data_IF_996427661497
#
_entry.id   IF_996427661497
#
_cell.length_a   1.000
_cell.length_b   1.000
_cell.length_c   1.000
_cell.angle_alpha   90.00
_cell.angle_beta   90.00
_cell.angle_gamma   90.00
#
_symmetry.space_group_name_H-M   'P 1'
#
loop_
_entity.id
_entity.type
_entity.pdbx_description
1 polymer ?
#
# COMPACT_ATOMS: atom_id res chain seq x y z
N UNK A 1 9.51 -5.22 21.83
CA UNK A 1 9.78 -4.06 20.64
C UNK A 1 9.04 -4.46 19.43
N UNK A 2 7.96 -3.57 19.02
CA UNK A 2 7.39 -3.85 17.81
C UNK A 2 8.17 -3.93 16.62
N UNK A 3 8.13 -4.78 15.72
CA UNK A 3 8.33 -4.95 14.05
C UNK A 3 7.74 -5.00 13.43
N UNK A 4 6.83 -4.07 12.35
CA UNK A 4 5.80 -4.60 10.91
C UNK A 4 7.03 -4.91 10.00
N UNK A 5 6.71 -6.02 9.50
CA UNK A 5 7.31 -6.05 8.22
C UNK A 5 5.66 -6.22 6.75
N UNK A 6 6.59 -5.65 5.76
CA UNK A 6 5.54 -5.35 4.86
C UNK A 6 5.96 -5.57 3.34
N UNK A 7 4.98 -6.61 2.83
CA UNK A 7 5.76 -6.80 1.67
C UNK A 7 4.66 -6.27 0.04
N UNK A 8 5.26 -5.77 -0.71
CA UNK A 8 4.32 -4.78 -1.70
C UNK A 8 4.21 -6.03 -2.98
N UNK A 9 2.96 -7.05 -3.28
CA UNK A 9 2.61 -7.52 -4.05
C UNK A 9 2.54 -7.16 -5.45
N UNK A 10 2.56 -6.18 -5.58
CA UNK A 10 2.80 -5.62 -6.66
C UNK A 10 4.40 -5.03 -7.21
N UNK A 11 5.31 -5.17 -6.17
CA UNK A 11 7.15 -4.97 -6.38
C UNK A 11 7.48 -3.62 -6.31
N UNK A 12 5.66 -2.87 -6.69
CA UNK A 12 6.21 -1.41 -6.02
C UNK A 12 5.95 -0.55 -5.22
N UNK A 13 6.49 0.35 -4.82
CA UNK A 13 6.32 1.27 -3.61
C UNK A 13 6.28 2.90 -4.41
N UNK A 14 4.81 3.79 -4.44
CA UNK A 14 4.36 4.92 -5.03
C UNK A 14 4.22 5.52 -3.56
N UNK A 15 5.36 6.88 -3.52
CA UNK A 15 5.34 7.58 -2.60
C UNK A 15 5.85 8.92 -2.47
N UNK A 16 4.64 10.41 -2.95
CA UNK A 16 5.82 11.64 -2.76
C UNK A 16 6.07 12.05 -1.37
N UNK A 17 6.96 12.73 -1.68
CA UNK A 17 7.77 13.09 -0.32
C UNK A 17 6.88 14.34 -0.12
N UNK A 18 6.95 15.04 1.20
CA UNK A 18 6.14 15.67 1.98
C UNK A 18 6.64 17.22 1.28
N UNK A 19 6.17 18.03 0.93
CA UNK A 19 6.10 19.32 0.55
C UNK A 19 6.85 19.51 -1.05
N UNK A 20 6.65 18.36 -1.70
CA UNK A 20 7.05 18.03 -3.25
C UNK A 20 5.71 17.66 -4.04
N UNK A 21 5.83 18.08 -5.36
CA UNK A 21 5.08 17.44 -6.05
C UNK A 21 5.02 16.47 -7.26
N UNK A 22 4.40 15.95 -7.32
CA UNK A 22 4.19 14.57 -7.87
C UNK A 22 4.77 14.55 -9.58
N UNK A 23 5.30 15.67 -10.29
CA UNK A 23 5.61 15.45 -11.06
C UNK A 23 7.39 16.16 -11.41
N UNK A 24 8.20 16.29 -9.49
CA UNK A 24 9.49 16.45 -9.37
C UNK A 24 10.52 14.80 -9.29
N UNK A 25 9.07 13.67 -9.77
CA UNK A 25 9.59 12.42 -10.03
C UNK A 25 10.89 11.76 -8.56
N UNK A 26 10.59 12.50 -7.92
CA UNK A 26 11.02 12.14 -6.11
C UNK A 26 10.12 10.46 -5.76
N UNK A 27 10.58 10.08 -4.75
CA UNK A 27 10.16 8.89 -4.60
C UNK A 27 10.21 8.89 -2.97
N UNK A 28 9.59 9.03 -1.92
CA UNK A 28 9.57 8.90 -0.35
C UNK A 28 10.23 7.30 0.32
N UNK A 29 11.28 7.38 0.19
CA UNK A 29 11.89 6.47 0.43
C UNK A 29 13.44 5.68 1.89
N UNK A 30 13.02 5.85 2.83
CA UNK A 30 11.87 4.65 3.53
C UNK A 30 10.32 5.26 3.75
N UNK A 31 9.66 4.71 3.79
CA UNK A 31 7.89 5.28 4.10
C UNK A 31 8.67 5.97 5.56
N UNK A 32 8.10 7.43 5.59
CA UNK A 32 8.14 8.23 6.46
C UNK A 32 7.32 7.67 7.57
N UNK A 33 8.15 8.32 9.26
CA UNK A 33 7.09 8.22 10.33
C UNK A 33 5.70 8.66 10.11
N UNK A 34 5.58 9.94 9.49
CA UNK A 34 4.55 10.68 9.99
C UNK A 34 3.28 9.80 9.00
N UNK A 35 3.55 9.10 7.65
CA UNK A 35 3.01 8.80 6.68
C UNK A 35 2.41 7.01 7.28
N UNK A 36 3.17 6.40 7.97
CA UNK A 36 3.59 5.41 8.64
C UNK A 36 1.90 5.35 9.92
N UNK A 37 1.99 6.66 10.67
CA UNK A 37 1.11 6.74 11.83
C UNK A 37 -0.02 6.71 11.33
N UNK A 38 -0.33 8.13 10.06
CA UNK A 38 -1.55 7.86 9.49
C UNK A 38 -2.37 7.12 8.18
N UNK A 39 -1.02 5.83 8.48
CA UNK A 39 -1.80 4.48 7.86
C UNK A 39 -2.38 3.82 8.75
N UNK A 40 -1.81 3.82 9.85
CA UNK A 40 -2.51 2.73 11.22
C UNK A 40 -3.74 3.08 11.24
N UNK A 41 -3.88 5.21 11.62
CA UNK A 41 -5.11 5.71 12.12
C UNK A 41 -6.23 5.50 10.47
N UNK A 42 -6.15 6.01 9.89
CA UNK A 42 -6.88 5.70 8.78
C UNK A 42 -7.52 3.81 8.60
N UNK A 43 -6.23 3.27 9.00
CA UNK A 43 -6.81 1.54 8.84
C UNK A 43 -8.08 1.30 9.94
N UNK A 44 -7.96 1.49 11.00
CA UNK A 44 -8.65 1.94 12.29
C UNK A 44 -10.24 2.26 12.39
N UNK A 45 -9.89 3.66 11.28
CA UNK A 45 -11.65 4.24 10.83
C UNK A 45 -12.11 3.35 9.99
N UNK A 46 -11.03 2.69 9.09
CA UNK A 46 -11.61 2.11 7.72
C UNK A 46 -12.43 0.74 7.84
N UNK A 47 -11.30 -0.37 8.52
CA UNK A 47 -11.56 -1.47 8.67
C UNK A 47 -11.70 -1.89 10.41
N UNK A 48 -11.37 -0.87 11.58
CA UNK A 48 -12.35 -1.42 12.72
C UNK A 48 -13.17 -0.92 12.74
N UNK A 49 -13.48 0.16 11.90
CA UNK A 49 -14.81 0.89 12.46
C UNK A 49 -14.93 1.40 13.29
N UNK A 50 -13.71 2.43 13.67
CA UNK A 50 -13.76 2.90 14.82
C UNK A 50 -14.62 4.51 14.52
N UNK A 51 -15.42 4.90 15.34
CA UNK A 51 -15.75 5.96 15.70
C UNK A 51 -15.11 7.52 16.65
N UNK A 52 -14.28 6.76 17.29
CA UNK A 52 -13.42 7.53 18.02
C UNK A 52 -12.19 6.66 18.06
N UNK A 53 -10.72 7.00 18.07
CA UNK A 53 -9.83 6.48 18.52
C UNK A 53 -9.67 5.55 19.64
N UNK A 54 -10.07 4.04 20.19
CA UNK A 54 -10.23 3.11 21.28
C UNK A 54 -8.49 3.82 22.35
N UNK A 55 -8.97 3.40 23.69
CA UNK A 55 -7.98 3.97 24.35
C UNK A 55 -6.83 2.80 24.21
N UNK A 56 -6.73 1.70 24.30
CA UNK A 56 -5.62 1.01 23.96
C UNK A 56 -4.93 1.30 22.62
N UNK A 57 -5.38 1.97 21.68
CA UNK A 57 -5.00 2.08 20.04
C UNK A 57 -4.06 3.78 20.26
N UNK A 58 -4.91 4.38 21.51
CA UNK A 58 -4.27 5.73 21.52
C UNK A 58 -2.97 5.67 22.32
N UNK A 59 -2.70 5.00 23.60
CA UNK A 59 -1.81 4.55 23.85
C UNK A 59 -0.59 3.81 22.98
N UNK A 60 -0.72 3.15 22.06
CA UNK A 60 -0.41 2.72 21.25
C UNK A 60 0.15 3.74 20.28
N UNK A 61 -0.54 4.54 20.02
CA UNK A 61 -0.67 5.30 18.63
C UNK A 61 0.63 6.94 19.32
N UNK A 62 0.47 7.06 20.49
CA UNK A 62 1.40 7.78 20.81
C UNK A 62 2.40 7.77 21.57
N UNK A 63 2.72 6.05 21.99
CA UNK A 63 4.08 5.47 22.43
C UNK A 63 4.96 5.39 20.69
N UNK A 64 4.42 4.99 19.78
CA UNK A 64 4.87 5.01 18.48
C UNK A 64 5.15 6.15 17.92
N UNK A 65 4.50 7.33 18.07
CA UNK A 65 4.82 8.48 17.37
C UNK A 65 5.80 9.34 18.76
N UNK A 66 6.18 8.59 19.74
CA UNK A 66 7.22 9.37 20.61
C UNK A 66 8.87 8.89 20.08
N UNK A 67 8.83 7.50 19.34
CA UNK A 67 10.07 7.06 18.51
C UNK A 67 10.31 6.68 17.41
N UNK A 68 11.69 7.41 16.69
CA UNK A 68 11.34 7.68 15.37
C UNK A 68 11.92 6.09 14.88
N UNK A 69 11.02 5.50 14.17
CA UNK A 69 11.75 4.30 13.81
C UNK A 69 12.74 4.21 13.15
N UNK A 70 13.59 2.28 13.14
CA UNK A 70 14.43 1.81 12.22
C UNK A 70 14.28 0.95 11.47
N UNK A 71 14.60 0.92 10.12
CA UNK A 71 14.30 0.05 8.98
C UNK A 71 15.36 -0.51 8.36
N UNK A 72 14.18 -1.92 8.25
CA UNK A 72 15.33 -2.98 7.04
C UNK A 72 14.71 -2.70 5.89
N UNK A 73 15.60 -2.29 4.87
CA UNK A 73 14.91 -1.98 3.43
C UNK A 73 16.04 -2.80 2.79
N UNK A 74 15.33 -3.48 1.67
CA UNK A 74 15.12 -4.15 0.69
C UNK A 74 15.82 -3.34 -0.41
N UNK A 75 16.52 -4.06 -1.21
CA UNK A 75 17.24 -3.44 -2.57
C UNK A 75 16.67 -3.23 -3.61
N UNK A 76 16.54 -1.60 -3.72
CA UNK A 76 15.41 -0.99 -4.38
C UNK A 76 16.09 0.47 -5.08
N UNK A 77 15.46 0.16 -6.64
CA UNK A 77 15.69 0.95 -7.62
C UNK A 77 14.88 2.28 -7.70
N UNK A 78 14.66 3.04 -8.23
CA UNK A 78 14.17 3.66 -8.25
C UNK A 78 13.73 3.95 -10.19
N UNK A 79 12.31 4.27 -10.36
CA UNK A 79 11.64 4.19 -11.13
C UNK A 79 10.45 4.90 -11.40
N UNK A 80 10.28 5.47 -12.87
CA UNK A 80 9.09 5.98 -13.41
C UNK A 80 8.52 5.70 -14.38
N UNK A 81 6.95 5.95 -14.57
CA UNK A 81 6.31 6.27 -16.06
C UNK A 81 5.96 7.65 -16.26
N UNK A 82 5.65 7.72 -17.48
CA UNK A 82 5.75 9.03 -18.17
C UNK A 82 4.45 8.85 -19.44
N UNK A 83 3.12 9.82 -18.59
CA UNK A 83 2.12 9.71 -19.25
C UNK A 83 1.59 11.22 -19.67
N UNK A 84 1.33 10.79 -20.90
CA UNK A 84 0.69 12.53 -21.53
C UNK A 84 -0.97 12.70 -21.27
N UNK A 85 -0.93 13.18 -20.02
CA UNK A 85 -2.47 13.27 -19.40
C UNK A 85 -3.61 14.15 -20.28
N UNK A 86 -4.55 14.33 -20.65
CA UNK A 86 -5.22 15.20 -21.26
C UNK A 86 -6.02 16.19 -20.03
N UNK A 87 -5.77 17.18 -20.25
CA UNK A 87 -6.07 18.52 -19.69
C UNK A 87 -7.58 18.81 -19.59
N UNK A 88 -8.57 18.36 -20.31
CA UNK A 88 -10.15 19.07 -20.63
C UNK A 88 -9.96 20.06 -21.32
N UNK A 89 -8.81 20.92 -21.95
CA UNK A 89 -8.62 21.71 -22.95
C UNK A 89 -8.19 21.42 -24.59
N UNK A 90 -8.86 22.04 -25.72
CA UNK A 90 -8.46 21.56 -27.01
C UNK A 90 -7.64 22.82 -27.53
N UNK A 91 -6.01 22.36 -28.24
CA UNK A 91 -5.42 23.67 -28.54
C UNK A 91 -5.62 23.15 -30.70
N UNK A 92 -5.97 23.74 -31.08
CA UNK A 92 -5.94 23.73 -32.43
C UNK A 92 -6.90 22.51 -33.23
N UNK A 93 -8.21 22.10 -32.38
CA UNK A 93 -8.72 20.67 -32.56
C UNK A 93 -8.12 19.58 -32.02
N UNK A 94 -7.25 19.71 -31.33
CA UNK A 94 -6.48 18.77 -30.75
C UNK A 94 -6.48 18.21 -29.05
N UNK A 95 -6.96 17.43 -27.95
CA UNK A 95 -7.31 17.48 -26.72
C UNK A 95 -5.48 18.10 -26.60
N UNK A 96 -5.52 18.96 -25.38
CA UNK A 96 -4.08 19.14 -25.11
C UNK A 96 -3.59 18.44 -23.94
N UNK A 97 -2.61 17.78 -23.75
CA UNK A 97 -2.09 17.00 -22.99
C UNK A 97 -0.93 17.90 -21.91
N UNK A 98 -0.94 17.36 -20.65
CA UNK A 98 0.63 17.39 -19.84
C UNK A 98 1.21 16.34 -19.54
N UNK A 99 2.59 16.74 -19.08
CA UNK A 99 3.26 15.54 -19.29
C UNK A 99 3.33 15.27 -17.79
N UNK A 100 2.76 13.92 -17.00
CA UNK A 100 2.79 13.50 -15.50
C UNK A 100 3.81 12.39 -15.23
N UNK A 101 4.26 12.78 -14.37
CA UNK A 101 5.31 11.38 -13.77
C UNK A 101 4.42 10.72 -12.94
N UNK A 102 4.60 9.51 -13.14
CA UNK A 102 4.30 8.51 -11.85
C UNK A 102 5.60 8.04 -11.38
N UNK A 103 6.11 7.85 -10.37
CA UNK A 103 7.80 7.52 -9.76
C UNK A 103 6.98 6.27 -8.66
N UNK A 104 8.22 5.74 -8.55
CA UNK A 104 7.84 4.10 -7.45
C UNK A 104 9.13 3.82 -6.94
N UNK A 105 9.74 3.54 -6.31
CA UNK A 105 10.52 2.53 -5.77
C UNK A 105 10.30 1.32 -6.02
N UNK A 106 11.15 0.24 -6.75
CA UNK A 106 10.68 -1.48 -7.38
C UNK A 106 11.23 -1.83 -6.25
N UNK A 107 10.58 -2.33 -5.32
CA UNK A 107 10.99 -3.43 -4.14
C UNK A 107 11.24 -4.66 -4.61
N UNK A 108 10.64 -4.86 -5.40
CA UNK A 108 10.33 -6.19 -6.42
C UNK A 108 9.63 -7.59 -5.25
N UNK A 109 10.22 -8.37 -5.03
CA UNK A 109 9.22 -9.72 -3.77
C UNK A 109 10.27 -9.55 -2.62
N UNK A 110 11.21 -8.86 -2.29
CA UNK A 110 11.15 -8.41 -1.30
C UNK A 110 10.77 -7.84 0.07
N UNK A 111 11.04 -7.88 1.34
CA UNK A 111 10.68 -7.13 2.62
C UNK A 111 10.78 -5.99 2.92
N UNK A 112 10.39 -4.93 3.21
CA UNK A 112 10.75 -3.73 4.20
C UNK A 112 10.72 -4.46 5.70
N UNK A 113 11.00 -4.20 6.63
CA UNK A 113 10.97 -4.25 8.01
C UNK A 113 10.91 -2.86 9.15
N UNK A 114 10.16 -2.59 9.35
CA UNK A 114 9.89 -1.26 10.50
C UNK A 114 9.63 -1.52 11.78
N UNK A 115 11.02 -0.92 12.48
CA UNK A 115 11.55 -1.30 13.72
C UNK A 115 11.31 -0.09 15.24
N UNK A 116 10.33 0.00 15.86
CA UNK A 116 9.94 0.47 16.99
C UNK A 116 11.00 0.09 18.45
N UNK A 117 12.00 1.01 18.68
CA UNK A 117 12.33 0.76 20.14
C UNK A 117 11.54 1.74 21.21
N UNK A 118 10.86 0.87 21.60
CA UNK A 118 9.69 0.91 22.52
C UNK A 118 8.99 -0.37 22.95
N UNK A 119 8.38 -0.40 24.07
CA UNK A 119 7.76 -1.60 24.52
C UNK A 119 6.26 -1.11 24.81
N UNK A 120 5.54 -2.28 24.27
CA UNK A 120 4.15 -2.28 24.31
C UNK A 120 3.78 -3.04 25.16
N UNK A 121 2.30 -2.85 25.60
CA UNK A 121 1.59 -3.96 26.51
C UNK A 121 1.16 -5.07 25.72
N UNK A 122 0.72 -5.81 26.45
CA UNK A 122 -0.25 -7.31 25.17
C UNK A 122 -1.49 -6.58 24.85
N UNK A 123 -2.52 -5.68 25.34
CA UNK A 123 -3.29 -5.14 24.52
C UNK A 123 -3.02 -4.32 23.43
N UNK A 124 -1.87 -3.67 23.59
CA UNK A 124 -1.62 -2.40 22.26
C UNK A 124 -0.77 -3.57 21.55
N UNK A 125 -0.01 -4.52 21.43
CA UNK A 125 0.36 -5.44 20.42
C UNK A 125 -0.91 -5.97 19.80
N UNK A 126 -1.81 -6.10 20.35
CA UNK A 126 -3.18 -6.81 19.65
C UNK A 126 -3.76 -5.98 18.72
N UNK A 127 -3.83 -4.41 19.45
CA UNK A 127 -4.40 -3.90 18.60
C UNK A 127 -3.22 -3.30 17.12
N UNK A 128 -1.88 -3.10 17.83
CA UNK A 128 -1.23 -3.46 16.57
C UNK A 128 -1.30 -4.53 15.23
N UNK A 129 -1.48 -5.97 16.16
CA UNK A 129 -1.98 -7.14 15.19
C UNK A 129 -2.76 -6.13 14.12
N UNK A 130 -3.52 -6.19 14.75
CA UNK A 130 -5.31 -5.45 14.32
C UNK A 130 -4.92 -5.13 13.11
N UNK A 131 -4.65 -3.80 12.92
CA UNK A 131 -3.97 -2.85 12.03
C UNK A 131 -3.12 -3.28 11.71
N UNK A 132 -2.21 -3.91 11.76
CA UNK A 132 -1.33 -4.20 10.42
C UNK A 132 -1.95 -5.50 9.67
N UNK A 133 -2.76 -6.72 10.07
CA UNK A 133 -2.68 -7.31 9.12
C UNK A 133 -4.45 -6.82 8.73
N UNK A 134 -4.70 -5.19 8.68
CA UNK A 134 -5.74 -5.01 7.92
C UNK A 134 -5.38 -3.95 6.79
N UNK A 135 -3.98 -3.62 7.06
CA UNK A 135 -3.16 -2.79 6.18
C UNK A 135 -3.17 -3.16 4.68
N UNK A 136 -4.04 -2.34 3.50
CA UNK A 136 -4.44 -2.68 2.35
C UNK A 136 -3.38 -2.42 1.41
N UNK A 137 -3.21 -1.04 1.63
CA UNK A 137 -1.82 -0.04 1.10
C UNK A 137 -1.03 0.92 1.58
N UNK A 138 0.12 0.95 1.33
CA UNK A 138 0.65 2.60 2.26
C UNK A 138 1.61 3.13 1.30
N UNK A 139 1.50 4.74 1.09
CA UNK A 139 1.68 5.39 0.56
C UNK A 139 0.50 5.86 -0.42
N UNK A 140 0.33 5.97 -2.05
CA UNK A 140 -0.52 5.86 -2.61
C UNK A 140 -1.37 4.43 -2.65
N UNK A 141 -3.06 4.50 -3.39
CA UNK A 141 -3.40 3.41 -3.52
C UNK A 141 -2.77 2.53 -4.44
N UNK A 142 -2.00 2.40 -5.34
CA UNK A 142 -1.39 1.59 -6.29
C UNK A 142 0.01 0.82 -5.09
N UNK A 143 -0.07 1.16 -3.86
CA UNK A 143 1.04 0.32 -3.83
C UNK A 143 0.28 -0.22 -2.36
N UNK A 144 -0.22 -1.44 -2.78
CA UNK A 144 -0.79 -2.80 -2.06
C UNK A 144 0.13 -3.15 -1.01
N UNK A 145 -0.27 -3.77 0.16
CA UNK A 145 0.52 -4.33 0.69
C UNK A 145 -0.11 -5.28 1.65
N UNK A 146 1.36 -6.17 2.04
CA UNK A 146 0.94 -7.67 2.76
C UNK A 146 1.65 -6.71 3.97
N UNK A 147 1.18 -6.67 5.28
CA UNK A 147 1.56 -6.65 6.31
C UNK A 147 1.63 -7.47 7.91
N UNK A 148 2.54 -7.78 8.39
CA UNK A 148 2.97 -8.62 9.38
C UNK A 148 3.15 -8.24 10.78
N UNK A 149 2.43 -8.42 11.85
CA UNK A 149 3.35 -8.09 13.03
C UNK A 149 4.23 -9.08 13.50
N UNK A 150 5.85 -8.72 13.65
CA UNK A 150 6.72 -9.44 13.72
C UNK A 150 7.29 -10.06 15.18
N UNK A 151 7.22 -10.63 15.90
CA UNK A 151 7.18 -11.17 17.31
C UNK A 151 9.02 -12.09 17.48
N UNK A 152 9.63 -11.92 16.57
CA UNK A 152 10.90 -12.82 16.41
C UNK A 152 12.05 -11.64 17.56
N UNK A 153 13.08 -12.05 18.09
CA UNK A 153 14.06 -11.50 18.46
C UNK A 153 14.23 -10.10 17.74
N UNK A 154 14.60 -8.94 18.15
CA UNK A 154 14.84 -7.78 17.36
C UNK A 154 15.86 -8.20 17.19
N UNK A 155 16.53 -7.46 15.60
CA UNK A 155 17.47 -7.46 15.34
C UNK A 155 18.62 -6.56 15.52
N UNK A 156 20.05 -7.29 15.54
CA UNK A 156 21.16 -6.54 16.41
C UNK A 156 20.91 -5.24 15.73
N UNK A 157 21.82 -4.13 16.57
CA UNK A 157 21.61 -2.55 15.78
C UNK A 157 22.06 -2.33 15.00
N UNK A 158 23.18 -3.21 14.40
CA UNK A 158 23.71 -3.06 12.90
C UNK A 158 23.61 -3.63 11.65
N UNK A 159 22.12 -3.97 12.01
CA UNK A 159 21.47 -4.60 11.07
C UNK A 159 20.48 -3.62 9.85
N UNK A 160 20.26 -2.27 10.56
CA UNK A 160 19.67 -2.01 9.89
C UNK A 160 19.63 -0.65 8.48
N UNK A 161 19.47 -0.71 7.66
CA UNK A 161 19.68 -0.07 6.20
C UNK A 161 19.12 1.33 6.60
N UNK A 162 18.27 2.32 6.94
CA UNK A 162 17.86 3.23 7.59
C UNK A 162 17.46 3.64 9.13
N UNK A 163 17.99 4.64 10.01
CA UNK A 163 17.94 5.25 11.11
C UNK A 163 17.92 6.79 11.32
N UNK A 164 17.22 7.13 12.06
CA UNK A 164 17.60 8.39 12.35
C UNK A 164 18.74 8.64 12.78
N UNK A 165 18.91 9.88 11.55
CA UNK A 165 20.47 10.70 12.50
C UNK A 165 20.53 11.07 13.90
N UNK A 166 22.30 10.82 14.81
CA UNK A 166 22.33 11.45 15.78
C UNK A 166 23.82 11.83 15.78
N UNK A 167 24.01 13.33 16.56
CA UNK A 167 25.17 13.67 16.40
C UNK A 167 26.19 12.97 16.81
N UNK A 168 27.03 13.04 16.19
CA UNK A 168 28.52 12.60 16.39
C UNK A 168 28.43 11.09 15.34
N UNK A 169 27.30 10.53 15.16
CA UNK A 169 27.14 8.82 14.10
C UNK A 169 27.38 9.72 12.54
N UNK A 170 28.08 8.67 11.79
CA UNK A 170 27.90 9.07 10.73
C UNK A 170 29.16 7.67 10.34
N UNK A 171 28.44 6.98 9.72
CA UNK A 171 28.00 5.30 9.57
C UNK A 171 29.12 5.38 8.22
N UNK A 172 29.16 5.95 7.35
CA UNK A 172 30.65 6.12 6.49
C UNK A 172 29.87 6.53 4.68
N UNK A 173 30.90 6.07 4.11
CA UNK A 173 30.53 7.33 3.00
C UNK A 173 29.47 6.20 1.65
N UNK A 174 28.83 4.85 1.86
CA UNK A 174 27.40 3.78 1.55
C UNK A 174 26.25 4.85 1.69
N UNK A 175 26.01 6.01 2.64
CA UNK A 175 25.03 6.13 3.57
C UNK A 175 25.07 7.70 3.34
N UNK A 176 23.45 8.15 2.84
CA UNK A 176 23.32 9.39 2.21
C UNK A 176 21.92 9.84 3.59
N UNK A 177 22.12 11.20 3.70
CA UNK A 177 20.88 11.65 4.62
C UNK A 177 19.72 11.97 3.74
N UNK A 178 18.66 11.33 4.27
CA UNK A 178 17.04 12.02 3.65
C UNK A 178 16.59 12.67 4.65
N UNK A 179 15.34 13.22 4.25
CA UNK A 179 14.58 13.81 5.31
C UNK A 179 12.97 13.50 5.17
N UNK A 180 12.67 13.02 5.88
CA UNK A 180 11.66 12.36 6.41
C UNK A 180 10.70 13.07 7.18
N UNK A 181 9.14 13.40 6.91
CA UNK A 181 8.33 13.74 7.76
C UNK A 181 8.18 13.05 9.08
N UNK A 182 7.84 13.37 10.60
CA UNK A 182 8.00 12.28 11.47
C UNK A 182 6.72 13.50 12.34
N UNK A 183 6.11 12.56 13.29
CA UNK A 183 5.01 12.95 14.07
C UNK A 183 6.11 13.69 15.47
N UNK A 184 5.49 14.75 15.89
CA UNK A 184 6.29 15.22 16.74
C UNK A 184 5.97 14.25 18.32
N UNK A 185 6.98 14.25 19.48
CA UNK A 185 6.79 13.27 20.55
C UNK A 185 5.52 13.81 20.96
N UNK A 186 4.70 13.17 21.67
CA UNK A 186 3.59 13.93 22.04
C UNK A 186 3.60 14.21 23.59
N UNK A 187 4.12 14.60 24.06
CA UNK A 187 4.69 15.35 25.01
C UNK A 187 5.51 16.25 24.49
N UNK A 188 6.14 16.63 23.55
CA UNK A 188 6.75 17.82 23.29
C UNK A 188 5.45 19.01 22.56
N UNK A 189 4.80 17.91 21.49
CA UNK A 189 3.64 18.60 21.10
C UNK A 189 2.77 19.61 22.05
N UNK A 190 2.26 18.40 23.17
CA UNK A 190 1.54 19.10 24.45
C UNK A 190 1.72 20.57 24.55
N UNK A 191 3.18 20.65 25.61
CA UNK A 191 3.88 21.40 26.22
C UNK A 191 3.87 22.95 25.02
N UNK A 192 4.39 22.51 23.61
CA UNK A 192 4.43 23.54 22.51
C UNK A 192 2.66 24.17 22.09
N UNK A 193 1.83 22.90 22.31
CA UNK A 193 0.42 23.73 22.12
C UNK A 193 0.00 24.46 23.60
N UNK A 194 0.18 24.23 24.63
CA UNK A 194 -0.12 25.22 25.61
C UNK A 194 0.99 26.82 26.34
N UNK A 195 2.13 26.23 25.40
CA UNK A 195 2.54 27.77 25.27
C UNK A 195 2.32 28.74 23.71
N UNK A 196 1.44 27.82 23.11
CA UNK A 196 0.58 28.74 21.79
C UNK A 196 -0.43 29.36 22.58
N UNK A 197 -1.48 27.94 23.29
CA UNK A 197 -2.86 28.63 23.63
C UNK A 197 -2.26 29.71 24.79
N UNK A 198 -1.84 29.70 25.42
CA UNK A 198 -1.68 31.08 26.71
C UNK A 198 -1.23 32.14 26.11
N UNK A 199 -0.91 32.44 25.00
CA UNK A 199 -0.72 33.79 24.27
C UNK A 199 -1.88 33.87 24.34
N UNK A 200 -3.01 33.24 23.56
CA UNK A 200 -4.18 33.58 23.19
C UNK A 200 -5.42 34.53 24.92
N UNK A 201 -5.71 35.50 24.55
CA UNK A 201 -5.92 35.96 25.95
C UNK A 201 -7.16 35.57 26.59
N UNK A 202 -6.81 35.61 27.98
CA UNK A 202 -8.05 34.56 28.84
C UNK A 202 -9.57 35.30 28.37
N UNK A 203 -10.69 34.43 29.07
CA UNK A 203 -11.99 35.37 28.68
C UNK A 203 -12.51 36.09 29.87
N UNK A 204 -12.64 37.29 29.66
CA UNK A 204 -13.07 38.09 30.59
C UNK A 204 -14.69 37.84 30.74
N UNK A 205 -15.26 37.89 32.13
CA UNK A 205 -16.92 37.60 32.53
C UNK A 205 -17.62 38.04 31.84
N UNK A 206 -17.30 39.37 31.24
CA UNK A 206 -18.15 40.29 30.11
C UNK A 206 -17.71 40.59 28.67
N UNK A 207 -16.92 39.73 28.23
CA UNK A 207 -16.61 39.63 26.79
C UNK A 207 -17.98 39.57 26.17
N UNK A 208 -17.92 39.92 24.63
CA UNK A 208 -18.56 40.20 23.95
C UNK A 208 -18.56 38.82 22.89
N UNK A 209 -20.07 38.49 22.70
CA UNK A 209 -20.04 37.25 22.09
C UNK A 209 -19.25 37.02 20.90
N UNK A 210 -18.84 38.54 20.34
CA UNK A 210 -17.61 37.77 19.22
C UNK A 210 -16.58 37.74 19.40
N UNK A 211 -16.12 38.43 20.87
CA UNK A 211 -14.63 37.83 21.07
C UNK A 211 -14.84 36.29 21.33
N UNK A 212 -15.26 36.08 22.03
CA UNK A 212 -15.77 34.49 22.60
C UNK A 212 -15.26 33.71 21.23
N UNK A 213 -15.81 34.09 20.11
CA UNK A 213 -16.21 33.35 18.79
C UNK A 213 -14.70 33.72 18.09
N UNK A 214 -13.86 34.88 18.13
CA UNK A 214 -12.86 35.30 17.49
C UNK A 214 -11.60 33.96 18.58
N UNK A 215 -11.61 34.27 19.85
CA UNK A 215 -11.37 33.20 20.85
C UNK A 215 -10.93 31.71 20.55
N UNK A 216 -12.56 31.30 20.16
CA UNK A 216 -12.86 30.03 20.34
C UNK A 216 -11.91 29.47 18.74
N UNK A 217 -12.38 30.21 17.55
CA UNK A 217 -11.50 29.70 16.75
C UNK A 217 -9.89 29.99 16.48
N UNK A 218 -9.56 30.82 17.13
CA UNK A 218 -8.01 30.73 17.34
C UNK A 218 -7.45 29.82 18.49
N UNK A 219 -8.51 29.11 19.25
CA UNK A 219 -8.09 27.77 20.07
C UNK A 219 -8.00 26.84 18.93
N UNK A 220 -9.03 26.96 18.17
CA UNK A 220 -9.43 24.95 17.32
C UNK A 220 -8.38 25.48 16.32
N UNK A 221 -7.80 26.79 15.82
CA UNK A 221 -6.53 26.57 15.08
C UNK A 221 -5.05 25.44 15.73
N UNK A 222 -5.41 25.53 16.95
CA UNK A 222 -4.37 24.49 17.64
C UNK A 222 -5.05 22.94 17.70
N UNK A 223 -4.80 21.56 17.09
CA UNK A 223 -5.00 20.62 17.48
C UNK A 223 -5.20 20.50 18.86
N UNK A 224 -5.61 19.52 19.66
CA UNK A 224 -6.45 18.95 21.05
C UNK A 224 -5.10 18.23 21.21
N UNK A 225 -4.27 17.22 20.27
CA UNK A 225 -3.39 16.46 20.52
C UNK A 225 -2.33 16.21 19.37
N UNK A 226 -1.28 15.62 19.83
CA UNK A 226 -0.79 14.56 18.01
C UNK A 226 -1.47 14.18 17.34
N UNK A 227 -2.54 13.29 18.40
CA UNK A 227 -3.54 12.70 17.25
C UNK A 227 -4.45 13.19 16.65
N UNK A 228 -5.20 14.40 17.16
CA UNK A 228 -6.12 14.73 16.43
C UNK A 228 -5.41 16.46 15.29
N UNK A 229 -3.83 16.59 15.22
CA UNK A 229 -2.97 16.85 14.17
C UNK A 229 -2.69 15.33 13.39
N UNK A 230 -2.75 14.25 13.47
CA UNK A 230 -2.43 13.26 12.62
C UNK A 230 -3.81 12.68 11.96
N UNK A 231 -4.86 13.23 12.08
CA UNK A 231 -6.11 13.64 11.86
C UNK A 231 -6.46 14.68 11.12
N UNK A 232 -5.64 15.67 11.00
CA UNK A 232 -6.52 16.58 10.05
C UNK A 232 -5.51 16.86 8.56
N UNK A 233 -6.29 16.98 7.56
CA UNK A 233 -6.32 16.94 6.64
C UNK A 233 -5.58 18.16 5.61
N UNK A 234 -5.25 18.19 4.32
CA UNK A 234 -4.31 19.51 3.91
C UNK A 234 -4.96 20.16 3.59
N UNK A 235 -6.29 20.81 3.32
CA UNK A 235 -7.42 21.35 2.86
C UNK A 235 -7.37 22.27 4.78
N UNK A 236 -7.96 21.54 5.94
CA UNK A 236 -8.07 21.66 6.98
C UNK A 236 -6.21 22.89 7.31
N UNK A 237 -5.34 22.18 7.34
CA UNK A 237 -4.17 23.04 7.79
C UNK A 237 -3.72 23.75 6.95
N UNK A 238 -4.07 24.50 5.83
CA UNK A 238 -3.75 25.50 4.69
C UNK A 238 -4.45 26.40 4.73
N UNK A 239 -5.89 26.31 5.15
CA UNK A 239 -6.97 27.12 6.00
C UNK A 239 -6.58 27.70 7.16
N UNK A 240 -6.06 27.25 8.44
CA UNK A 240 -5.44 27.49 9.25
C UNK A 240 -4.10 28.10 9.17
N UNK A 241 -3.60 28.54 7.39
CA UNK A 241 -2.22 28.81 7.41
C UNK A 241 -0.90 27.96 7.64
N UNK A 242 -0.98 27.10 8.34
CA UNK A 242 -0.30 26.28 8.81
C UNK A 242 1.34 26.02 7.68
N UNK A 243 2.34 26.10 7.87
CA UNK A 243 3.31 25.97 6.83
C UNK A 243 3.71 24.26 6.49
N UNK A 244 3.31 23.63 7.67
CA UNK A 244 3.70 22.23 6.95
C UNK A 244 2.42 21.75 7.92
N UNK A 245 1.58 19.95 8.04
CA UNK A 245 1.06 19.43 8.74
C UNK A 245 1.12 19.97 10.65
N UNK A 246 0.32 20.19 11.64
CA UNK A 246 0.23 20.61 12.22
C UNK A 246 1.02 19.40 13.33
N UNK A 247 1.89 19.32 14.34
CA UNK A 247 2.52 18.50 15.76
C UNK A 247 3.51 17.62 14.57
N UNK A 248 3.82 18.07 13.29
CA UNK A 248 4.88 17.52 12.22
C UNK A 248 6.31 18.03 12.10
N UNK A 249 7.32 17.48 11.94
CA UNK A 249 8.73 17.69 11.80
C UNK A 249 9.26 17.19 10.92
N UNK A 250 10.16 17.77 10.55
CA UNK A 250 11.13 17.01 9.45
C UNK A 250 12.42 16.67 10.70
N UNK A 251 12.59 15.42 10.12
CA UNK A 251 14.17 14.47 10.53
C UNK A 251 14.56 13.86 9.84
N UNK A 252 15.86 13.73 10.17
CA UNK A 252 17.17 13.38 9.28
C UNK A 252 17.24 12.20 9.86
N UNK A 253 17.32 10.86 8.61
CA UNK A 253 17.86 9.95 8.78
C UNK A 253 18.80 9.81 7.68
N UNK A 254 19.63 8.63 8.14
CA UNK A 254 20.89 7.44 7.28
C UNK A 254 20.14 7.10 6.82
N UNK A 255 20.21 6.58 5.46
CA UNK A 255 20.02 5.51 4.60
C UNK A 255 21.24 4.89 4.23
N UNK A 256 21.55 3.58 3.48
CA UNK A 256 22.09 2.98 2.21
C UNK A 256 21.35 3.68 1.02
N UNK A 257 22.41 4.13 0.18
CA UNK A 257 21.96 4.98 -1.01
C UNK A 257 20.71 3.80 -2.05
N UNK A 258 20.06 4.77 -2.85
CA UNK A 258 19.16 4.01 -3.61
C UNK A 258 20.01 3.93 -4.91
N UNK A 259 20.51 3.15 -5.66
CA UNK A 259 21.12 3.12 -7.11
C UNK A 259 20.10 4.13 -7.82
N UNK A 260 19.88 5.18 -8.27
CA UNK A 260 19.75 5.73 -9.24
C UNK A 260 19.08 5.15 -10.91
N UNK A 261 20.73 4.49 -10.93
CA UNK A 261 20.34 3.47 -12.14
C UNK A 261 21.08 2.15 -11.53
N UNK A 262 19.70 1.63 -11.99
CA UNK A 262 19.82 -0.27 -11.67
C UNK A 262 20.72 -0.64 -13.25
N UNK A 263 21.51 -2.05 -13.01
CA UNK A 263 21.72 -2.13 -14.18
C UNK A 263 20.57 -3.09 -14.57
N UNK A 264 19.93 -3.68 -15.35
CA UNK A 264 18.95 -4.23 -15.85
C UNK A 264 19.01 -5.67 -15.48
N UNK A 265 18.34 -6.22 -14.48
CA UNK A 265 18.58 -7.56 -14.33
C UNK A 265 17.28 -8.46 -14.81
N UNK A 266 18.18 -9.50 -15.58
CA UNK A 266 18.03 -10.39 -16.31
C UNK A 266 16.35 -11.12 -15.57
N UNK A 267 15.56 -10.53 -15.85
CA UNK A 267 14.31 -11.44 -14.87
C UNK A 267 14.48 -13.12 -15.09
N UNK A 268 15.06 -14.31 -14.58
CA UNK A 268 14.96 -15.09 -14.56
C UNK A 268 13.32 -15.62 -14.67
N UNK A 269 13.11 -15.91 -15.93
CA UNK A 269 12.09 -16.57 -15.92
C UNK A 269 11.91 -18.07 -15.46
N UNK A 270 11.14 -18.39 -14.48
CA UNK A 270 11.15 -19.71 -13.53
C UNK A 270 11.15 -21.04 -15.09
N UNK A 271 11.47 -21.76 -14.83
CA UNK A 271 11.68 -22.61 -15.74
C UNK A 271 10.26 -23.80 -15.60
N UNK A 272 9.16 -23.03 -15.80
CA UNK A 272 7.86 -23.70 -15.79
C UNK A 272 8.14 -25.04 -15.95
N UNK A 273 7.45 -25.87 -15.50
CA UNK A 273 7.38 -27.24 -16.21
C UNK A 273 6.82 -27.53 -17.41
N UNK A 274 7.16 -28.42 -18.56
CA UNK A 274 6.44 -28.38 -19.16
C UNK A 274 4.94 -29.16 -18.72
N UNK A 275 4.47 -28.79 -19.42
CA UNK A 275 2.80 -29.47 -19.28
C UNK A 275 2.14 -30.31 -20.15
N UNK A 276 1.59 -31.15 -20.29
CA UNK A 276 1.01 -32.27 -21.77
C UNK A 276 -0.19 -31.53 -21.81
N UNK A 277 -0.37 -30.55 -23.49
CA UNK A 277 -1.79 -29.74 -23.31
C UNK A 277 -2.31 -30.95 -24.50
N UNK A 278 -4.00 -30.63 -24.79
CA UNK A 278 -4.72 -30.61 -25.91
C UNK A 278 -4.93 -29.12 -26.05
N UNK A 279 -5.01 -28.92 -27.26
CA UNK A 279 -5.57 -27.81 -28.16
C UNK A 279 -6.63 -28.15 -29.40
N UNK A 280 -7.59 -27.59 -28.61
CA UNK A 280 -8.99 -27.83 -29.19
C UNK A 280 -9.42 -26.85 -30.26
N UNK A 281 -9.34 -27.18 -31.50
CA UNK A 281 -9.85 -26.52 -32.60
C UNK A 281 -11.50 -26.29 -32.61
N UNK A 282 -12.03 -24.59 -32.36
CA UNK A 282 -13.16 -24.93 -32.32
C UNK A 282 -13.66 -24.74 -33.83
N UNK A 283 -14.59 -25.02 -34.35
CA UNK A 283 -15.22 -24.87 -36.05
C UNK A 283 -16.88 -24.91 -36.24
N UNK A 284 -17.52 -24.18 -37.29
CA UNK A 284 -18.87 -24.18 -37.06
C UNK A 284 -18.57 -25.03 -38.27
N UNK A 285 -19.94 -26.11 -38.56
CA UNK A 285 -20.50 -26.76 -39.55
C UNK A 285 -20.20 -26.02 -41.03
N UNK A 286 -20.42 -24.58 -41.27
CA UNK A 286 -20.11 -23.66 -42.23
C UNK A 286 -18.94 -23.65 -42.45
N UNK A 287 -17.87 -23.49 -41.62
CA UNK A 287 -16.25 -22.59 -41.50
C UNK A 287 -16.75 -21.62 -41.44
N UNK A 288 -17.67 -20.59 -41.02
CA UNK A 288 -17.89 -19.43 -41.06
C UNK A 288 -17.18 -19.14 -39.56
N UNK A 289 -16.08 -18.40 -39.28
CA UNK A 289 -15.22 -17.67 -38.24
C UNK A 289 -16.17 -16.77 -37.34
N UNK A 290 -16.82 -15.67 -37.98
CA UNK A 290 -17.25 -14.82 -37.49
C UNK A 290 -18.70 -15.03 -37.07
N UNK A 291 -18.79 -16.44 -36.97
CA UNK A 291 -20.08 -16.83 -35.74
C UNK A 291 -19.45 -17.59 -34.67
N UNK A 292 -17.82 -17.77 -34.74
CA UNK A 292 -17.39 -18.39 -33.71
C UNK A 292 -17.99 -17.46 -32.19
N UNK A 293 -17.68 -17.70 -31.00
CA UNK A 293 -18.01 -16.96 -29.66
C UNK A 293 -17.05 -15.90 -29.68
N UNK A 294 -17.52 -14.78 -29.24
CA UNK A 294 -16.49 -13.98 -29.09
C UNK A 294 -15.96 -13.32 -27.50
N UNK A 295 -14.78 -13.25 -27.79
CA UNK A 295 -13.95 -13.08 -26.48
C UNK A 295 -14.25 -12.87 -25.13
N UNK A 296 -15.03 -12.26 -25.45
CA UNK A 296 -16.14 -11.84 -24.44
C UNK A 296 -16.50 -12.76 -23.40
N UNK A 297 -16.90 -13.65 -23.85
CA UNK A 297 -17.56 -15.16 -23.42
C UNK A 297 -16.26 -16.14 -23.00
N UNK A 298 -15.62 -15.98 -22.75
CA UNK A 298 -14.24 -17.18 -22.34
C UNK A 298 -14.64 -17.59 -21.10
N UNK A 299 -15.64 -17.02 -20.19
CA UNK A 299 -15.82 -17.98 -18.64
C UNK A 299 -17.06 -19.04 -19.21
N UNK A 300 -18.24 -17.88 -19.66
CA UNK A 300 -19.00 -19.21 -20.00
C UNK A 300 -18.53 -20.57 -20.73
N UNK A 301 -18.00 -20.21 -21.59
CA UNK A 301 -17.69 -21.24 -23.21
C UNK A 301 -16.27 -22.30 -22.48
N UNK A 302 -15.85 -21.82 -21.53
CA UNK A 302 -14.97 -22.79 -20.85
C UNK A 302 -15.89 -23.75 -19.70
N UNK A 303 -16.66 -22.96 -18.77
CA UNK A 303 -17.82 -23.82 -18.19
C UNK A 303 -18.25 -24.79 -19.32
N UNK A 304 -19.34 -24.25 -19.99
CA UNK A 304 -19.78 -25.14 -21.45
C UNK A 304 -18.64 -26.52 -21.29
N UNK A 305 -17.51 -26.15 -21.76
CA UNK A 305 -16.91 -27.42 -22.46
C UNK A 305 -16.39 -28.42 -21.24
N UNK A 306 -15.95 -27.77 -19.63
CA UNK A 306 -16.17 -28.33 -18.31
C UNK A 306 -17.41 -29.13 -18.07
N UNK A 307 -18.16 -28.74 -18.24
CA UNK A 307 -19.53 -29.51 -17.69
C UNK A 307 -19.32 -30.77 -18.38
N UNK A 308 -19.40 -30.39 -20.02
CA UNK A 308 -20.09 -31.26 -20.70
C UNK A 308 -18.73 -32.53 -21.41
N UNK A 309 -17.63 -32.51 -20.77
CA UNK A 309 -16.48 -33.21 -20.03
C UNK A 309 -17.06 -34.08 -18.97
N UNK A 310 -17.38 -33.31 -17.98
CA UNK A 310 -17.86 -34.08 -16.40
C UNK A 310 -19.09 -34.97 -16.64
N UNK A 311 -19.82 -34.53 -17.63
CA UNK A 311 -21.43 -35.12 -17.79
C UNK A 311 -20.93 -36.06 -18.92
N UNK A 312 -19.99 -36.27 -19.76
CA UNK A 312 -19.90 -37.69 -20.58
C UNK A 312 -19.24 -38.77 -19.54
N UNK A 313 -18.41 -38.69 -18.71
CA UNK A 313 -17.40 -39.11 -17.74
C UNK A 313 -18.91 -39.75 -16.50
N UNK A 314 -19.46 -38.70 -16.37
CA UNK A 314 -20.38 -39.07 -15.24
C UNK A 314 -21.47 -40.22 -15.87
N UNK A 315 -22.07 -39.87 -17.05
CA UNK A 315 -22.90 -40.92 -17.94
C UNK A 315 -24.68 -40.72 -16.62
N UNK A 316 -24.86 -39.43 -16.20
CA UNK A 316 -25.88 -39.63 -15.33
C UNK A 316 -25.53 -40.03 -13.81
N UNK A 317 -24.15 -40.76 -13.62
CA UNK A 317 -24.24 -40.93 -12.31
C UNK A 317 -22.97 -40.44 -11.02
N UNK A 318 -22.77 -40.37 -10.17
CA UNK A 318 -21.90 -39.41 -9.61
C UNK A 318 -20.48 -40.08 -9.80
N UNK A 319 -19.45 -39.57 -10.59
CA UNK A 319 -18.12 -40.01 -10.85
C UNK A 319 -17.31 -39.49 -9.82
N UNK A 320 -15.77 -40.38 -9.44
CA UNK A 320 -14.74 -39.71 -8.80
C UNK A 320 -13.62 -39.80 -9.72
N UNK A 321 -13.63 -38.40 -10.71
CA UNK A 321 -12.13 -38.49 -11.30
C UNK A 321 -12.32 -36.51 -10.82
N UNK A 322 -11.38 -36.67 -9.53
CA UNK A 322 -10.76 -35.14 -9.22
C UNK A 322 -10.08 -34.04 -10.09
N UNK A 323 -9.13 -34.68 -11.54
CA UNK A 323 -8.73 -34.70 -12.14
C UNK A 323 -9.46 -33.82 -13.28
N UNK A 324 -10.67 -34.34 -13.78
CA UNK A 324 -11.49 -33.47 -14.01
C UNK A 324 -12.81 -33.05 -14.13
N UNK A 325 -12.87 -33.25 -12.55
CA UNK A 325 -14.12 -32.41 -11.72
C UNK A 325 -13.88 -31.40 -11.10
N UNK A 326 -12.09 -31.50 -10.83
CA UNK A 326 -11.71 -30.44 -9.37
C UNK A 326 -12.11 -30.69 -8.26
N UNK A 327 -13.17 -31.85 -7.89
CA UNK A 327 -13.70 -31.79 -6.41
C UNK A 327 -13.48 -33.37 -5.71
N UNK A 328 -12.97 -33.81 -4.28
CA UNK A 328 -12.52 -34.61 -3.96
C UNK A 328 -13.55 -35.40 -3.69
N UNK A 329 -13.63 -36.81 -3.05
CA UNK A 329 -14.72 -37.89 -2.48
C UNK A 329 -15.56 -37.10 -1.80
N UNK A 330 -15.49 -36.04 -1.42
CA UNK A 330 -16.58 -35.32 -0.39
C UNK A 330 -17.64 -34.69 -1.23
N UNK A 331 -17.31 -34.14 -2.63
CA UNK A 331 -17.77 -33.17 -3.29
C UNK A 331 -17.35 -31.82 -3.52
N UNK A 332 -16.21 -31.68 -2.65
CA UNK A 332 -15.35 -30.53 -1.97
C UNK A 332 -14.32 -30.10 -3.08
N UNK A 333 -14.20 -28.83 -3.40
CA UNK A 333 -13.17 -28.23 -4.50
C UNK A 333 -11.69 -28.44 -4.02
N UNK A 334 -10.75 -29.12 -4.59
CA UNK A 334 -9.51 -29.60 -4.21
C UNK A 334 -8.44 -28.16 -3.51
N UNK A 335 -7.89 -28.33 -2.62
CA UNK A 335 -7.21 -27.69 -1.67
C UNK A 335 -5.67 -27.57 -1.83
N UNK A 336 -5.32 -28.69 -2.55
CA UNK A 336 -4.20 -29.13 -2.87
C UNK A 336 -3.59 -28.70 -4.44
N UNK A 337 -3.16 -27.66 -4.64
CA UNK A 337 -2.48 -26.98 -5.29
C UNK A 337 -3.57 -27.10 -6.95
N UNK A 338 -4.63 -27.15 -7.14
CA UNK A 338 -5.86 -26.93 -7.99
C UNK A 338 -5.31 -28.29 -9.43
N UNK A 339 -5.07 -29.43 -9.05
CA UNK A 339 -4.31 -30.69 -10.03
C UNK A 339 -5.49 -30.88 -10.07
N UNK A 340 -6.27 -30.13 -11.48
CA UNK A 340 -7.18 -30.67 -12.40
C UNK A 340 -7.03 -30.01 -13.44
N UNK A 341 -7.84 -30.47 -14.53
CA UNK A 341 -8.00 -29.83 -16.12
C UNK A 341 -8.55 -28.49 -15.94
N UNK A 342 -7.67 -27.66 -16.69
CA UNK A 342 -7.85 -26.40 -16.57
C UNK A 342 -8.62 -25.99 -18.47
N UNK A 343 -9.80 -24.97 -18.27
CA UNK A 343 -9.95 -25.08 -19.47
C UNK A 343 -9.83 -23.40 -20.26
N UNK A 344 -9.00 -23.36 -21.11
CA UNK A 344 -8.72 -21.88 -21.37
C UNK A 344 -9.06 -21.83 -22.94
N UNK A 345 -10.39 -21.14 -22.98
CA UNK A 345 -10.60 -20.56 -24.44
C UNK A 345 -9.41 -19.51 -24.92
N UNK A 346 -9.23 -19.57 -26.08
CA UNK A 346 -7.74 -18.90 -26.89
C UNK A 346 -8.23 -18.57 -27.95
N UNK A 347 -8.09 -16.54 -28.23
CA UNK A 347 -8.56 -16.87 -29.66
C UNK A 347 -6.77 -16.50 -30.26
N UNK A 348 -6.12 -17.55 -31.33
CA UNK A 348 -5.02 -17.24 -31.70
C UNK A 348 -4.93 -16.47 -32.88
N UNK A 349 -5.69 -16.15 -33.49
CA UNK A 349 -5.87 -15.37 -34.95
C UNK A 349 -6.03 -13.87 -34.49
N UNK A 350 -5.83 -13.53 -33.18
CA UNK A 350 -6.95 -12.26 -32.90
C UNK A 350 -7.94 -11.32 -33.39
N UNK A 351 -8.65 -12.05 -34.10
CA UNK A 351 -10.07 -11.62 -34.67
C UNK A 351 -11.24 -11.38 -33.76
N UNK A 352 -10.95 -11.44 -32.38
CA UNK A 352 -11.74 -10.96 -31.15
C UNK A 352 -12.96 -12.27 -31.07
N UNK A 353 -12.73 -13.49 -31.95
CA UNK A 353 -13.11 -14.35 -31.58
C UNK A 353 -13.02 -16.02 -30.76
N UNK A 354 -13.07 -16.45 -30.19
CA UNK A 354 -12.84 -18.00 -29.69
C UNK A 354 -12.49 -18.81 -30.34
N UNK A 355 -11.47 -19.25 -31.40
CA UNK A 355 -10.90 -20.72 -32.32
C UNK A 355 -10.20 -21.94 -31.84
N UNK A 356 -9.98 -21.63 -30.64
CA UNK A 356 -9.20 -22.99 -29.88
C UNK A 356 -9.54 -22.75 -28.29
N UNK A 357 -9.57 -23.97 -27.80
CA UNK A 357 -9.82 -24.24 -26.43
C UNK A 357 -8.53 -25.45 -25.81
N UNK A 358 -7.68 -24.66 -24.85
CA UNK A 358 -6.15 -25.53 -23.97
C UNK A 358 -7.23 -25.89 -23.16
N UNK A 359 -6.33 -27.46 -23.14
CA UNK A 359 -6.92 -28.02 -21.83
C UNK A 359 -5.74 -28.87 -21.69
N UNK A 360 -5.43 -28.50 -20.07
CA UNK A 360 -3.32 -29.14 -18.92
C UNK A 360 -4.43 -29.44 -17.83
#
# INVERSE_FOLDING_TARGET
MPTLRLRFPGGRYHATPWGHHVNEGQVEWPPSPWRLMRALIACGFTTQKWNEIPPPAQRLLEKLAAILPSYRLPTVSAAHSRHFMPIGSLDKGREKTTLVFDTWANVGEESLEIHWNCELTEEELQVLGQLTQCLSYLGRSESWVEAELVTSKPPASNDFDAFPHRDGIHPGGQWEQVSLMAPLPPKIYAKWRTAMTDRIPEEKQKSSARRRRERHEAMTSYPKDLLDCLMKDTAWWKQHRWSQPPGSQRVLYWRRGIPEVSTPERRIRPRVSRVSMMLLALSTPSGNRSALPPCARTLPQAELLHSAIVSRLARGQRVQCPELTGRDEQGKPLSNGHRHAHVLPVDLDADGHLDHVIVY
#
